data_IF_249210623244
#
_entry.id   IF_249210623244
#
_cell.length_a   1.000
_cell.length_b   1.000
_cell.length_c   1.000
_cell.angle_alpha   90.00
_cell.angle_beta   90.00
_cell.angle_gamma   90.00
#
_symmetry.space_group_name_H-M   'P 1'
#
loop_
_entity.id
_entity.type
_entity.pdbx_description
1 polymer ?
#
# COMPACT_ATOMS: atom_id res chain seq x y z
N UNK A 1 -19.10 -1.41 9.56
CA UNK A 1 -18.19 -2.56 9.99
C UNK A 1 -17.05 -2.30 8.87
N UNK A 2 -15.78 -2.86 9.32
CA UNK A 2 -14.42 -2.40 8.99
C UNK A 2 -13.64 -3.93 8.46
N UNK A 3 -13.13 -4.39 7.36
CA UNK A 3 -12.57 -5.40 7.39
C UNK A 3 -13.48 -6.61 7.35
N UNK A 4 -14.39 -6.67 7.14
CA UNK A 4 -15.44 -7.74 7.11
C UNK A 4 -15.16 -9.57 6.82
N UNK A 5 -13.84 -8.91 5.60
CA UNK A 5 -13.22 -10.28 5.20
C UNK A 5 -12.11 -10.97 6.66
N UNK A 6 -11.91 -10.45 7.65
CA UNK A 6 -11.07 -11.07 8.52
C UNK A 6 -11.64 -11.45 10.01
N UNK A 7 -13.34 -11.52 9.91
CA UNK A 7 -13.89 -11.69 11.25
C UNK A 7 -14.08 -13.19 11.34
N UNK A 8 -14.19 -14.16 11.95
CA UNK A 8 -14.04 -15.26 12.33
C UNK A 8 -15.13 -15.92 11.58
N UNK A 9 -15.68 -16.62 11.30
CA UNK A 9 -16.63 -17.72 10.75
C UNK A 9 -17.75 -17.94 11.59
N UNK A 10 -17.27 -17.66 12.88
CA UNK A 10 -18.69 -17.88 13.91
C UNK A 10 -19.01 -16.20 14.27
N UNK A 11 -18.42 -15.41 14.12
CA UNK A 11 -18.84 -14.44 14.11
C UNK A 11 -19.63 -13.83 12.92
N UNK A 12 -19.33 -14.66 11.83
CA UNK A 12 -20.43 -14.07 10.68
C UNK A 12 -21.53 -14.37 10.71
N UNK A 13 -21.81 -15.74 11.26
CA UNK A 13 -23.06 -16.30 11.35
C UNK A 13 -23.73 -15.67 12.13
N UNK A 14 -23.54 -14.93 13.36
CA UNK A 14 -24.42 -14.28 14.09
C UNK A 14 -24.45 -12.67 13.79
N UNK A 15 -23.69 -12.70 13.08
CA UNK A 15 -24.06 -11.06 11.99
C UNK A 15 -24.88 -11.60 11.19
N UNK A 16 -24.73 -12.43 10.45
CA UNK A 16 -25.73 -12.86 9.28
C UNK A 16 -27.43 -13.18 9.73
N UNK A 17 -27.69 -13.60 10.69
CA UNK A 17 -28.80 -13.30 11.53
C UNK A 17 -29.78 -12.40 11.72
N UNK A 18 -28.67 -11.35 12.36
CA UNK A 18 -29.32 -9.96 12.76
C UNK A 18 -29.00 -9.40 11.28
N UNK A 19 -28.75 -9.49 10.25
CA UNK A 19 -29.15 -8.89 8.73
C UNK A 19 -30.23 -9.71 8.40
N UNK A 20 -30.55 -10.79 8.58
CA UNK A 20 -31.71 -11.40 7.99
C UNK A 20 -32.95 -11.22 8.65
N UNK A 21 -32.94 -11.10 10.25
CA UNK A 21 -33.76 -11.34 11.33
C UNK A 21 -34.12 -9.74 12.18
N UNK A 22 -33.30 -9.03 12.18
CA UNK A 22 -33.02 -7.77 12.55
C UNK A 22 -33.20 -8.07 14.16
N UNK A 23 -32.76 -9.17 14.77
CA UNK A 23 -32.90 -9.64 16.24
C UNK A 23 -31.19 -9.58 16.47
N UNK A 24 -30.75 -9.92 17.79
CA UNK A 24 -29.48 -10.57 18.21
C UNK A 24 -29.91 -10.70 19.85
N UNK A 25 -28.90 -11.03 20.14
CA UNK A 25 -28.49 -11.86 21.48
C UNK A 25 -27.68 -10.87 22.39
N UNK A 26 -27.52 -9.94 23.42
CA UNK A 26 -26.63 -9.60 24.08
C UNK A 26 -25.61 -10.89 24.58
N UNK A 27 -24.37 -10.44 25.06
CA UNK A 27 -23.72 -11.45 25.84
C UNK A 27 -24.35 -11.71 26.82
N UNK A 28 -24.08 -12.47 27.13
CA UNK A 28 -24.64 -13.72 28.62
C UNK A 28 -26.01 -12.62 28.83
N UNK A 29 -26.98 -12.49 27.78
CA UNK A 29 -28.34 -12.23 27.60
C UNK A 29 -28.80 -13.70 27.04
N UNK A 30 -30.49 -13.73 27.76
CA UNK A 30 -31.31 -14.78 26.97
C UNK A 30 -32.30 -14.42 26.38
N UNK A 31 -32.78 -13.51 26.18
CA UNK A 31 -33.46 -12.69 25.56
C UNK A 31 -33.08 -11.87 24.01
N UNK A 32 -33.99 -12.32 22.84
CA UNK A 32 -33.50 -11.42 21.58
C UNK A 32 -33.98 -10.20 21.96
N UNK A 33 -33.08 -8.99 21.18
CA UNK A 33 -33.55 -7.78 20.64
C UNK A 33 -33.68 -7.34 19.52
N UNK A 34 -34.75 -6.47 19.28
CA UNK A 34 -34.76 -5.43 17.96
C UNK A 34 -33.83 -4.70 17.78
N UNK A 35 -33.42 -4.56 16.48
CA UNK A 35 -32.47 -3.71 15.85
C UNK A 35 -33.02 -3.19 14.50
N UNK A 36 -33.28 -1.87 14.26
CA UNK A 36 -33.08 -1.18 13.19
C UNK A 36 -32.19 -0.35 12.47
N UNK A 37 -31.16 -1.18 11.64
CA UNK A 37 -29.82 -0.27 10.97
C UNK A 37 -29.38 -0.57 10.07
N UNK A 38 -28.96 0.75 9.65
CA UNK A 38 -28.13 0.86 8.33
C UNK A 38 -27.08 -0.06 8.04
N UNK A 39 -26.85 -1.40 7.56
CA UNK A 39 -25.54 -1.93 7.61
C UNK A 39 -24.92 -1.18 6.46
N UNK A 40 -23.68 -0.88 6.87
CA UNK A 40 -22.11 -0.18 5.69
C UNK A 40 -21.21 -1.22 5.83
N UNK A 41 -20.35 -1.75 5.04
CA UNK A 41 -19.19 -2.92 5.73
C UNK A 41 -18.21 -2.25 4.69
N UNK A 42 -16.51 -2.60 4.70
CA UNK A 42 -15.92 -2.72 3.69
C UNK A 42 -15.17 -3.94 4.31
N UNK A 43 -13.92 -3.84 3.35
CA UNK A 43 -12.99 -5.18 2.97
C UNK A 43 -12.09 -4.57 2.11
N UNK A 44 -10.53 -4.82 2.45
CA UNK A 44 -9.33 -4.52 1.83
C UNK A 44 -9.27 -6.18 0.68
N UNK A 45 -9.63 -7.40 1.32
CA UNK A 45 -9.64 -8.19 0.21
C UNK A 45 -11.08 -8.82 -0.91
N UNK A 46 -10.41 -9.10 -2.03
CA UNK A 46 -11.64 -9.68 -3.09
C UNK A 46 -12.58 -10.67 -2.27
N UNK A 47 -13.71 -10.01 -2.24
CA UNK A 47 -14.91 -10.80 -1.39
C UNK A 47 -15.18 -12.21 -2.35
N UNK A 48 -14.61 -12.42 -3.36
CA UNK A 48 -15.16 -14.04 -4.19
C UNK A 48 -13.63 -14.64 -3.84
N UNK A 49 -12.94 -13.90 -3.90
CA UNK A 49 -11.49 -14.79 -3.70
C UNK A 49 -11.75 -15.10 -2.13
N UNK A 50 -12.34 -14.31 -0.98
CA UNK A 50 -12.46 -14.74 -0.07
C UNK A 50 -13.39 -15.98 0.63
N UNK A 51 -14.43 -15.83 -0.33
CA UNK A 51 -15.83 -17.08 -0.33
C UNK A 51 -14.34 -18.31 -0.76
N UNK A 52 -14.03 -18.07 -1.82
CA UNK A 52 -13.62 -19.30 -2.24
C UNK A 52 -12.48 -20.17 -1.52
N UNK A 53 -11.37 -19.13 -0.45
CA UNK A 53 -10.81 -19.63 0.60
C UNK A 53 -11.16 -19.76 1.44
N UNK A 54 -12.52 -19.94 2.05
CA UNK A 54 -13.07 -20.32 3.08
C UNK A 54 -13.21 -19.26 4.07
N UNK A 55 -12.53 -18.05 3.99
CA UNK A 55 -12.49 -17.16 4.63
C UNK A 55 -13.73 -16.01 5.24
N UNK A 56 -14.53 -15.94 3.91
CA UNK A 56 -16.54 -15.40 3.86
C UNK A 56 -16.99 -16.85 3.42
N UNK A 57 -18.42 -16.22 4.39
CA UNK A 57 -19.51 -17.11 3.97
C UNK A 57 -19.81 -16.45 2.98
N UNK A 58 -20.46 -17.66 1.97
CA UNK A 58 -21.16 -17.02 0.76
C UNK A 58 -22.34 -16.46 0.84
N UNK A 59 -23.08 -16.83 2.47
CA UNK A 59 -24.46 -16.21 2.48
C UNK A 59 -24.30 -14.89 2.61
N UNK A 60 -23.56 -14.62 3.63
CA UNK A 60 -23.09 -13.25 4.23
C UNK A 60 -22.83 -12.23 3.11
N UNK A 61 -22.06 -12.44 1.85
CA UNK A 61 -21.50 -11.96 0.91
C UNK A 61 -22.87 -11.36 0.70
N UNK A 62 -23.78 -12.40 0.41
CA UNK A 62 -25.05 -12.00 -1.03
C UNK A 62 -26.03 -10.99 0.20
N UNK A 63 -25.71 -11.08 1.39
CA UNK A 63 -26.65 -10.05 2.15
C UNK A 63 -25.82 -8.85 2.52
N UNK A 64 -24.77 -8.55 2.51
CA UNK A 64 -23.80 -7.46 2.10
C UNK A 64 -24.00 -7.02 0.64
N UNK A 65 -23.69 -7.42 0.11
CA UNK A 65 -23.11 -6.95 -1.27
C UNK A 65 -24.51 -6.63 -2.25
N UNK A 66 -25.34 -6.03 -1.54
CA UNK A 66 -26.40 -5.40 -2.66
C UNK A 66 -26.84 -4.53 -3.09
N UNK A 67 -25.10 -3.30 -2.93
CA UNK A 67 -24.76 -2.11 -3.57
C UNK A 67 -23.19 -2.15 -3.09
N UNK A 68 -22.53 -2.93 -4.39
CA UNK A 68 -20.71 -2.57 -3.82
C UNK A 68 -20.21 -1.14 -4.17
N UNK A 69 -19.37 -0.61 -4.17
CA UNK A 69 -19.05 0.84 -4.06
C UNK A 69 -17.28 0.06 -4.13
N UNK A 70 -16.87 0.33 -5.12
CA UNK A 70 -15.62 -0.11 -5.39
C UNK A 70 -14.79 1.44 -5.14
N UNK A 71 -13.97 1.33 -3.97
CA UNK A 71 -12.45 2.26 -3.95
C UNK A 71 -11.72 2.46 -4.81
N UNK A 72 -11.47 3.38 -6.02
CA UNK A 72 -9.93 3.21 -6.56
C UNK A 72 -9.07 3.41 -5.60
N UNK A 73 -7.80 3.30 -6.40
CA UNK A 73 -6.44 3.32 -5.33
C UNK A 73 -6.67 4.59 -5.84
N UNK A 74 -5.83 5.59 -4.91
CA UNK A 74 -5.21 6.75 -5.14
C UNK A 74 -4.49 7.14 -6.43
N UNK A 75 -3.52 5.85 -7.07
CA UNK A 75 -2.79 6.12 -8.46
C UNK A 75 -4.17 6.77 -9.52
N UNK A 76 -5.11 6.15 -9.48
CA UNK A 76 -6.13 6.26 -10.30
C UNK A 76 -7.12 7.31 -10.38
N UNK A 77 -6.82 8.33 -9.09
CA UNK A 77 -7.68 9.38 -9.23
C UNK A 77 -7.19 10.80 -9.51
N UNK A 78 -5.74 10.24 -10.19
CA UNK A 78 -5.41 11.68 -11.26
C UNK A 78 -4.90 12.81 -10.05
N UNK A 79 -4.81 13.65 -9.97
CA UNK A 79 -4.97 14.71 -9.75
C UNK A 79 -5.32 15.15 -7.79
N UNK A 80 -6.36 14.69 -7.43
CA UNK A 80 -6.80 14.61 -5.66
C UNK A 80 -5.17 14.14 -5.03
N UNK A 81 -4.57 13.43 -5.88
CA UNK A 81 -2.87 13.19 -4.76
C UNK A 81 -2.63 14.90 -4.74
N UNK A 82 -2.27 15.33 -5.20
CA UNK A 82 -1.99 17.28 -4.81
C UNK A 82 -2.97 17.72 -4.07
N UNK A 83 -4.51 17.62 -3.99
CA UNK A 83 -5.56 18.14 -3.67
C UNK A 83 -5.51 17.86 -2.55
N UNK A 84 -5.14 16.30 -2.10
CA UNK A 84 -5.12 15.61 -0.48
C UNK A 84 -3.79 16.30 0.23
N UNK A 85 -2.92 16.44 -0.59
CA UNK A 85 -1.33 17.15 0.01
C UNK A 85 -1.69 18.54 0.60
N UNK A 86 -2.20 18.93 -0.46
CA UNK A 86 -2.41 20.44 0.18
C UNK A 86 -3.72 20.54 1.64
N UNK A 87 -4.51 19.15 1.49
CA UNK A 87 -5.63 19.58 2.39
C UNK A 87 -5.05 19.17 3.90
N UNK A 88 -3.94 18.08 3.66
CA UNK A 88 -3.64 17.66 5.29
C UNK A 88 -2.26 18.66 5.49
N UNK A 89 -1.68 19.65 4.19
CA UNK A 89 -0.64 20.70 5.04
C UNK A 89 -1.81 21.83 5.49
N UNK A 90 -2.53 22.13 5.17
CA UNK A 90 -3.23 23.06 5.63
C UNK A 90 -4.04 22.82 6.84
N UNK A 91 -4.45 21.65 6.93
CA UNK A 91 -4.48 21.32 8.90
C UNK A 91 -3.90 20.94 9.70
N UNK A 92 -2.89 21.19 9.09
CA UNK A 92 -0.94 21.19 9.85
C UNK A 92 -0.34 22.24 10.58
N UNK A 93 -0.51 23.11 9.48
CA UNK A 93 -0.61 24.62 9.10
C UNK A 93 -1.29 25.20 10.50
N UNK A 94 -2.83 24.94 9.98
CA UNK A 94 -3.69 25.75 11.10
C UNK A 94 -3.39 25.26 12.65
N UNK A 95 -2.96 24.25 12.89
CA UNK A 95 -2.81 23.05 14.43
C UNK A 95 -1.61 24.00 14.86
N UNK A 96 -0.73 24.22 14.14
CA UNK A 96 1.14 24.47 14.23
C UNK A 96 1.02 25.59 14.26
N UNK A 97 0.57 26.85 13.62
CA UNK A 97 0.54 28.60 14.16
C UNK A 97 1.43 28.84 12.60
N UNK A 98 1.72 27.78 11.83
CA UNK A 98 2.79 27.90 10.82
C UNK A 98 1.51 27.95 9.02
N UNK A 99 3.05 28.31 8.33
CA UNK A 99 2.35 28.99 6.86
C UNK A 99 2.93 28.39 5.80
N UNK A 100 3.38 26.77 6.05
CA UNK A 100 4.59 25.79 5.49
C UNK A 100 3.17 25.84 3.46
N UNK A 101 4.16 25.90 2.73
CA UNK A 101 3.83 25.60 1.05
C UNK A 101 4.41 24.38 1.09
N UNK A 102 3.80 23.42 -0.22
CA UNK A 102 4.77 22.92 -1.39
C UNK A 102 5.70 23.26 -1.74
N UNK A 103 6.73 23.34 -2.43
CA UNK A 103 7.22 23.62 -3.15
C UNK A 103 6.65 22.92 -4.69
N UNK A 104 7.15 23.83 -6.17
CA UNK A 104 6.65 23.13 -7.19
C UNK A 104 7.29 21.73 -7.46
N UNK A 105 8.69 21.60 -6.84
CA UNK A 105 9.21 20.53 -7.37
C UNK A 105 8.97 19.34 -6.57
N UNK A 106 8.46 19.87 -5.11
CA UNK A 106 7.66 18.60 -4.21
C UNK A 106 6.53 18.35 -4.21
N UNK A 107 5.64 18.97 -5.27
CA UNK A 107 4.22 18.76 -5.83
C UNK A 107 4.39 17.70 -7.10
N UNK A 108 5.69 18.02 -7.92
CA UNK A 108 5.71 16.86 -9.23
C UNK A 108 5.95 15.61 -8.44
N UNK A 109 7.14 15.33 -7.55
CA UNK A 109 7.52 14.16 -6.63
C UNK A 109 6.33 14.12 -6.11
N UNK A 110 5.36 14.35 -5.55
CA UNK A 110 4.20 13.63 -5.15
C UNK A 110 3.29 13.26 -6.36
N UNK A 111 3.10 14.02 -7.21
CA UNK A 111 2.20 13.83 -8.20
C UNK A 111 3.18 12.21 -9.47
N UNK A 112 4.13 12.25 -9.21
CA UNK A 112 4.65 10.79 -9.87
C UNK A 112 4.74 9.85 -9.16
N UNK A 113 4.69 9.53 -7.58
CA UNK A 113 4.67 8.56 -6.76
C UNK A 113 3.32 7.67 -6.85
N UNK A 114 3.61 6.73 -6.92
CA UNK A 114 2.48 5.57 -7.04
C UNK A 114 1.44 5.48 -6.11
N UNK A 115 1.73 5.80 -4.66
CA UNK A 115 0.70 5.97 -3.30
C UNK A 115 0.27 4.35 -2.93
N UNK A 116 1.77 3.50 -3.00
CA UNK A 116 0.93 1.89 -2.30
C UNK A 116 0.05 1.94 -1.17
N UNK A 117 0.77 2.56 -0.47
CA UNK A 117 -0.44 3.03 0.72
C UNK A 117 -1.47 4.13 0.88
N UNK A 118 -1.71 4.42 -0.52
CA UNK A 118 -2.52 5.24 -0.43
C UNK A 118 -2.94 6.89 0.21
N UNK A 119 -3.96 6.52 1.08
CA UNK A 119 -4.19 8.55 1.36
C UNK A 119 -4.30 8.21 3.10
N UNK A 120 -3.56 7.07 3.23
CA UNK A 120 -2.82 7.09 4.43
C UNK A 120 -1.16 7.11 4.52
N UNK A 121 -0.66 6.63 3.05
CA UNK A 121 0.91 6.86 3.04
C UNK A 121 0.84 8.23 3.07
N UNK A 122 -0.02 9.01 1.68
CA UNK A 122 0.56 10.33 1.54
C UNK A 122 0.44 10.95 3.26
N UNK A 123 -0.55 10.83 3.65
CA UNK A 123 -0.92 12.05 5.05
C UNK A 123 0.10 11.50 5.57
N UNK A 124 0.85 10.40 6.11
CA UNK A 124 1.76 10.28 6.73
C UNK A 124 3.33 10.88 6.06
N UNK A 125 3.50 10.54 4.39
CA UNK A 125 4.36 11.39 3.92
C UNK A 125 4.29 12.83 4.21
N UNK A 126 3.65 13.47 4.03
CA UNK A 126 3.24 15.52 4.48
C UNK A 126 2.99 15.60 5.45
N UNK A 127 2.37 14.75 6.42
CA UNK A 127 3.19 15.23 8.07
C UNK A 127 4.80 15.00 8.27
N UNK A 128 5.32 13.97 7.93
CA UNK A 128 6.99 13.67 8.13
C UNK A 128 7.42 14.67 7.34
N UNK A 129 7.21 15.34 6.43
CA UNK A 129 7.29 16.66 5.38
C UNK A 129 7.73 17.67 6.31
N UNK A 130 6.25 17.93 7.00
CA UNK A 130 6.19 19.24 7.71
C UNK A 130 6.69 19.46 8.63
N UNK A 131 6.84 18.39 9.35
CA UNK A 131 8.22 17.77 10.98
C UNK A 131 9.56 18.60 10.24
N UNK A 132 9.94 18.09 9.14
CA UNK A 132 11.53 18.02 8.81
C UNK A 132 11.53 19.42 8.16
N UNK A 133 10.56 20.15 7.45
CA UNK A 133 10.71 21.13 6.87
C UNK A 133 11.11 22.70 7.52
N UNK A 134 12.09 23.05 7.78
CA UNK A 134 11.47 24.70 8.20
C UNK A 134 10.94 25.64 7.86
N UNK A 135 10.40 25.92 6.57
CA UNK A 135 9.61 27.18 6.10
C UNK A 135 8.87 26.16 4.71
N UNK A 136 8.87 26.24 3.79
CA UNK A 136 8.60 25.43 3.01
C UNK A 136 9.36 24.16 2.62
N UNK A 137 8.12 23.09 2.38
CA UNK A 137 8.62 21.47 2.07
C UNK A 137 9.05 21.72 0.70
N UNK A 138 10.50 21.55 0.64
CA UNK A 138 11.25 21.17 -0.40
C UNK A 138 11.19 20.07 -0.62
N UNK A 139 11.93 19.40 -1.57
CA UNK A 139 11.80 18.26 -1.85
C UNK A 139 12.57 17.21 -0.98
N UNK A 140 13.70 17.95 -0.09
CA UNK A 140 14.64 17.57 0.67
C UNK A 140 14.06 16.86 2.11
N UNK A 141 12.98 17.51 2.19
CA UNK A 141 11.72 17.31 3.38
C UNK A 141 10.77 16.10 3.11
N UNK A 142 10.86 15.45 1.84
CA UNK A 142 10.21 14.66 1.76
C UNK A 142 11.08 12.96 1.80
N UNK A 143 10.45 11.85 1.95
CA UNK A 143 11.17 10.54 2.13
C UNK A 143 11.76 10.42 0.38
N UNK A 144 12.91 9.70 0.74
CA UNK A 144 13.63 9.56 -0.45
C UNK A 144 13.10 8.29 -1.64
N UNK A 145 11.72 7.65 -1.09
CA UNK A 145 10.79 6.94 -1.69
C UNK A 145 9.64 7.81 -2.25
N UNK A 146 9.57 8.85 -2.32
CA UNK A 146 8.30 9.54 -3.55
C UNK A 146 9.01 10.36 -3.99
N UNK A 147 8.93 10.33 -5.56
CA UNK A 147 8.91 11.00 -6.55
C UNK A 147 10.41 9.98 -7.40
N UNK A 148 10.55 9.04 -6.81
CA UNK A 148 11.47 8.28 -7.73
C UNK A 148 13.09 8.97 -7.49
N UNK A 149 13.46 8.09 -6.17
CA UNK A 149 15.42 6.94 -6.08
C UNK A 149 14.79 6.25 -5.21
N UNK A 150 13.97 5.59 -5.14
CA UNK A 150 13.75 4.65 -3.47
C UNK A 150 12.62 4.25 -3.37
N UNK A 151 11.72 2.97 -4.27
CA UNK A 151 10.62 2.37 -3.64
C UNK A 151 9.64 1.49 -4.69
N UNK A 152 10.58 0.19 -4.90
CA UNK A 152 10.12 -1.32 -4.93
C UNK A 152 9.24 -1.41 -5.78
N UNK A 153 9.90 -0.87 -7.35
CA UNK A 153 10.06 -1.43 -8.44
C UNK A 153 11.05 -0.87 -9.39
N UNK A 154 11.99 -1.53 -9.19
CA UNK A 154 13.38 -0.86 -10.00
C UNK A 154 13.17 -1.72 -11.58
N UNK A 155 12.23 -1.51 -12.62
CA UNK A 155 12.72 -2.44 -13.66
C UNK A 155 13.65 -2.04 -14.44
N UNK A 156 14.30 -3.13 -14.92
CA UNK A 156 15.56 -2.50 -15.85
C UNK A 156 14.87 -3.15 -17.35
N UNK A 157 15.50 -1.77 -17.99
CA UNK A 157 15.28 -2.29 -19.98
C UNK A 157 16.55 -2.57 -20.45
N UNK A 158 16.25 -3.49 -21.29
CA UNK A 158 17.29 -4.37 -22.04
C UNK A 158 16.89 -4.03 -23.50
N UNK A 159 18.08 -3.05 -24.68
CA UNK A 159 17.59 -3.43 -26.22
C UNK A 159 17.98 -4.76 -26.32
N UNK A 160 16.61 -5.04 -27.57
CA UNK A 160 17.04 -6.75 -27.85
C UNK A 160 18.15 -6.54 -29.30
N UNK A 161 19.04 -8.04 -28.77
CA UNK A 161 20.46 -8.18 -29.03
C UNK A 161 21.35 -7.51 -28.07
N UNK A 162 21.36 -7.44 -26.92
CA UNK A 162 21.78 -6.57 -25.84
C UNK A 162 22.64 -8.58 -25.59
N UNK A 163 24.11 -8.79 -25.51
CA UNK A 163 24.72 -9.39 -24.64
C UNK A 163 24.15 -10.14 -23.22
N UNK A 164 23.93 -11.78 -23.02
CA UNK A 164 23.36 -12.15 -22.05
C UNK A 164 24.14 -12.04 -21.06
N UNK A 165 25.83 -11.62 -21.20
CA UNK A 165 26.70 -11.33 -19.96
C UNK A 165 26.32 -10.15 -19.49
N UNK A 166 26.00 -9.15 -20.22
CA UNK A 166 25.76 -7.73 -20.14
C UNK A 166 24.13 -7.44 -19.55
N UNK A 167 23.53 -8.17 -19.82
CA UNK A 167 22.24 -8.09 -19.41
C UNK A 167 22.41 -8.82 -17.72
N UNK A 168 22.47 -10.41 -17.52
CA UNK A 168 23.20 -10.79 -16.08
C UNK A 168 24.06 -10.09 -14.87
N UNK A 169 25.16 -9.56 -15.52
CA UNK A 169 25.49 -7.97 -14.82
C UNK A 169 25.13 -6.95 -14.37
N UNK A 170 24.46 -6.58 -15.16
CA UNK A 170 23.41 -5.40 -14.95
C UNK A 170 22.45 -6.14 -13.66
N UNK A 171 21.74 -6.50 -13.94
CA UNK A 171 21.10 -7.41 -12.86
C UNK A 171 21.42 -7.99 -12.07
N UNK A 172 22.22 -8.47 -11.67
CA UNK A 172 22.85 -8.82 -10.62
C UNK A 172 23.52 -8.01 -9.56
N UNK A 173 24.13 -6.36 -10.53
CA UNK A 173 24.49 -5.45 -9.17
C UNK A 173 23.61 -4.29 -9.32
N UNK A 174 22.26 -4.52 -9.96
CA UNK A 174 20.84 -3.43 -9.73
C UNK A 174 20.33 -4.45 -8.44
N UNK A 175 20.68 -5.31 -8.56
CA UNK A 175 19.71 -6.84 -7.36
C UNK A 175 20.38 -6.02 -5.76
N UNK A 176 22.02 -6.29 -6.28
CA UNK A 176 22.49 -5.94 -5.21
C UNK A 176 22.53 -4.89 -4.40
N UNK A 177 22.54 -3.62 -5.13
CA UNK A 177 22.47 -2.32 -5.08
C UNK A 177 20.87 -2.16 -4.27
N UNK A 178 19.87 -2.66 -4.33
CA UNK A 178 18.17 -3.05 -3.99
C UNK A 178 18.53 -3.79 -2.39
N UNK A 179 18.95 -3.87 -2.46
CA UNK A 179 19.46 -5.28 -0.99
C UNK A 179 20.81 -4.48 -0.18
N UNK A 180 21.11 -3.29 -0.31
CA UNK A 180 22.16 -2.50 0.52
C UNK A 180 23.61 -3.72 0.27
N UNK A 181 24.00 -4.40 -0.27
CA UNK A 181 25.19 -5.38 -0.70
C UNK A 181 24.76 -6.69 -0.02
N UNK A 182 23.65 -6.72 0.28
CA UNK A 182 23.40 -8.48 1.07
C UNK A 182 23.39 -9.24 0.05
N UNK A 183 24.49 -10.22 -0.06
CA UNK A 183 24.97 -10.97 -0.91
C UNK A 183 23.85 -12.28 -1.14
N UNK A 184 23.52 -12.47 0.40
CA UNK A 184 22.67 -13.96 0.27
C UNK A 184 21.13 -13.65 -0.22
N UNK A 185 21.04 -12.25 0.70
CA UNK A 185 19.55 -12.39 -0.14
C UNK A 185 19.42 -12.04 -1.41
N UNK A 186 20.06 -11.60 -2.20
CA UNK A 186 20.49 -11.36 -3.58
C UNK A 186 20.37 -12.13 -4.31
N UNK A 187 21.43 -13.54 -3.76
CA UNK A 187 21.01 -14.64 -4.76
C UNK A 187 20.30 -15.18 -4.54
N UNK A 188 19.65 -15.14 -3.50
CA UNK A 188 18.10 -16.37 -3.38
C UNK A 188 16.91 -15.87 -3.91
N UNK A 189 17.01 -14.51 -4.23
CA UNK A 189 15.96 -13.38 -5.11
C UNK A 189 16.10 -14.01 -6.32
N UNK A 190 17.49 -13.76 -7.24
CA UNK A 190 18.15 -14.17 -8.54
C UNK A 190 17.99 -15.35 -8.72
N UNK A 191 17.26 -16.37 -7.74
CA UNK A 191 17.76 -17.98 -7.95
C UNK A 191 19.15 -18.47 -8.18
N UNK A 192 19.84 -17.82 -7.64
CA UNK A 192 21.36 -18.70 -7.95
C UNK A 192 21.67 -18.91 -6.71
N UNK A 193 22.39 -19.80 -6.43
CA UNK A 193 23.82 -20.42 -5.41
C UNK A 193 24.50 -19.46 -5.01
N UNK A 194 24.86 -18.73 -3.29
CA UNK A 194 25.35 -17.87 -3.41
C UNK A 194 27.13 -18.07 -4.20
N UNK A 195 27.26 -19.23 -4.18
CA UNK A 195 28.65 -19.50 -4.78
C UNK A 195 28.90 -19.19 -5.96
N UNK A 196 27.67 -18.99 -7.39
CA UNK A 196 27.81 -18.43 -8.14
C UNK A 196 27.73 -17.06 -8.76
N UNK A 197 26.75 -16.46 -7.63
CA UNK A 197 26.91 -14.82 -6.97
C UNK A 197 28.49 -14.52 -7.08
N UNK A 198 29.33 -14.91 -6.06
CA UNK A 198 30.45 -14.40 -5.62
C UNK A 198 31.37 -14.72 -7.37
N UNK A 199 31.12 -16.03 -7.80
CA UNK A 199 32.36 -16.54 -8.80
C UNK A 199 31.73 -15.20 -10.30
N UNK A 200 30.68 -14.93 -10.50
CA UNK A 200 30.37 -13.58 -11.19
C UNK A 200 30.95 -11.98 -10.84
N UNK A 201 30.50 -11.80 -9.52
CA UNK A 201 31.38 -10.92 -9.10
C UNK A 201 32.83 -10.76 -9.15
N UNK A 202 33.62 -12.04 -8.86
CA UNK A 202 34.73 -11.76 -9.39
C UNK A 202 35.41 -11.50 -10.53
N UNK A 203 34.37 -12.07 -11.53
CA UNK A 203 35.27 -12.03 -12.96
C UNK A 203 34.63 -10.42 -13.58
N UNK A 204 33.82 -10.11 -12.76
CA UNK A 204 33.95 -8.52 -12.52
C UNK A 204 34.63 -7.63 -12.47
N UNK A 205 35.41 -7.72 -11.42
CA UNK A 205 36.64 -6.96 -10.68
C UNK A 205 38.13 -7.30 -11.63
N UNK A 206 37.91 -8.18 -12.37
CA UNK A 206 39.46 -8.41 -13.19
C UNK A 206 39.24 -7.90 -14.53
N UNK A 207 38.38 -7.03 -14.65
CA UNK A 207 38.39 -6.32 -16.12
C UNK A 207 38.33 -4.78 -15.78
#
# INVERSE_FOLDING_TARGET
LDEIGDIPLSTQVRLLRVLESGEYLPVGGREARRCDVRVIAATNRDPRKAVHDGKLREDLLYRLQVFPLHMPPLRERGDDVLLLANHFLEQLNERQGSAKKLSDESRERLGSHTWPGNVRELKNVVHRAFIMADQDISPRALPREVGGEGGFQRSLTFQVGSSIEEVERRLILATLDAYSGNKRKAADILGVSLKTLYNRLNSYRDV
#
